data_IF_124307846710
#
_entry.id   IF_124307846710
#
_cell.length_a   1.000
_cell.length_b   1.000
_cell.length_c   1.000
_cell.angle_alpha   90.00
_cell.angle_beta   90.00
_cell.angle_gamma   90.00
#
_symmetry.space_group_name_H-M   'P 1'
#
loop_
_entity.id
_entity.type
_entity.pdbx_description
1 polymer ?
#
# COMPACT_ATOMS: atom_id res chain seq x y z
N UNK A 1 -8.37 -16.16 -4.91
CA UNK A 1 -7.76 -15.44 -6.23
C UNK A 1 -8.93 -15.31 -7.13
N UNK A 2 -8.95 -14.10 -7.66
CA UNK A 2 -10.11 -13.32 -8.27
C UNK A 2 -9.30 -12.99 -10.21
N UNK A 3 -9.77 -13.78 -10.96
CA UNK A 3 -9.07 -13.46 -12.62
C UNK A 3 -10.26 -13.23 -13.27
N UNK A 4 -9.75 -12.67 -14.07
CA UNK A 4 -11.23 -12.24 -15.13
C UNK A 4 -10.37 -10.74 -16.50
N UNK A 5 -10.89 -10.89 -17.40
CA UNK A 5 -10.13 -9.61 -18.06
C UNK A 5 -10.71 -8.27 -17.66
N UNK A 6 -10.19 -7.23 -18.18
CA UNK A 6 -10.73 -5.93 -18.02
C UNK A 6 -11.82 -5.42 -18.35
N UNK A 7 -11.99 -4.93 -17.56
CA UNK A 7 -13.47 -4.68 -17.24
C UNK A 7 -14.74 -5.43 -16.72
N UNK A 8 -14.00 -6.51 -16.42
CA UNK A 8 -14.60 -7.78 -15.83
C UNK A 8 -15.89 -6.99 -14.46
N UNK A 9 -15.20 -6.07 -13.64
CA UNK A 9 -15.88 -5.59 -12.85
C UNK A 9 -14.96 -6.11 -11.35
N UNK A 10 -14.25 -6.62 -11.71
CA UNK A 10 -12.83 -7.36 -10.04
C UNK A 10 -12.78 -5.85 -9.27
N UNK A 11 -12.50 -5.02 -9.53
CA UNK A 11 -12.19 -3.35 -8.90
C UNK A 11 -13.30 -3.03 -7.90
N UNK A 12 -14.72 -3.40 -8.95
CA UNK A 12 -16.06 -3.15 -8.38
C UNK A 12 -16.25 -4.26 -7.45
N UNK A 13 -16.33 -5.52 -7.45
CA UNK A 13 -16.49 -6.02 -6.57
C UNK A 13 -15.44 -6.32 -5.28
N UNK A 14 -14.37 -5.61 -5.06
CA UNK A 14 -13.21 -5.37 -4.17
C UNK A 14 -13.68 -4.24 -3.53
N UNK A 15 -14.41 -3.41 -3.98
CA UNK A 15 -14.50 -2.06 -3.71
C UNK A 15 -16.65 -2.39 -2.29
N UNK A 16 -16.67 -2.92 -3.11
CA UNK A 16 -18.46 -3.47 -2.40
C UNK A 16 -17.73 -4.26 -1.21
N UNK A 17 -16.88 -5.22 -1.14
CA UNK A 17 -16.64 -5.93 -0.12
C UNK A 17 -16.23 -5.02 1.20
N UNK A 18 -15.42 -3.70 0.48
CA UNK A 18 -14.92 -2.67 1.73
C UNK A 18 -16.52 -1.68 2.06
N UNK A 19 -17.63 -1.94 1.07
CA UNK A 19 -18.74 -1.23 1.82
C UNK A 19 -18.62 -0.02 0.71
N UNK A 20 -17.53 0.51 -0.03
CA UNK A 20 -17.78 1.60 -0.85
C UNK A 20 -18.91 1.80 -1.56
N UNK A 21 -19.26 1.18 -2.08
CA UNK A 21 -20.80 0.45 -3.34
C UNK A 21 -22.27 0.19 -2.43
N UNK A 22 -23.24 1.15 -2.78
CA UNK A 22 -24.46 1.25 -2.49
C UNK A 22 -25.11 -0.65 -3.39
N UNK A 23 -25.87 -1.12 -2.70
CA UNK A 23 -26.28 -2.34 -3.37
C UNK A 23 -28.08 -2.21 -3.71
N UNK A 24 -28.55 -2.44 -5.01
CA UNK A 24 -30.14 -2.38 -4.70
C UNK A 24 -30.79 -3.59 -3.59
N UNK A 25 -30.02 -4.99 -3.66
CA UNK A 25 -30.49 -5.75 -3.01
C UNK A 25 -29.49 -6.49 -2.21
N UNK A 26 -29.87 -7.44 -1.48
CA UNK A 26 -28.58 -8.29 -0.73
C UNK A 26 -28.54 -7.59 0.28
N UNK A 27 -26.95 -8.61 1.12
CA UNK A 27 -26.20 -7.78 1.65
C UNK A 27 -24.62 -8.62 1.66
N UNK A 28 -23.70 -7.91 2.16
CA UNK A 28 -22.19 -8.62 2.32
C UNK A 28 -22.25 -8.57 3.94
N UNK A 29 -21.78 -9.90 4.39
CA UNK A 29 -20.99 -10.38 5.41
C UNK A 29 -19.93 -10.27 5.32
N UNK A 30 -18.80 -9.57 6.09
CA UNK A 30 -17.44 -10.01 6.35
C UNK A 30 -17.23 -10.73 7.81
N UNK A 31 -15.92 -11.05 8.05
CA UNK A 31 -15.64 -11.77 9.53
C UNK A 31 -15.24 -11.08 9.86
N UNK A 32 -14.23 -9.63 9.53
CA UNK A 32 -13.45 -8.53 10.01
C UNK A 32 -13.57 -7.23 8.95
N UNK A 33 -14.11 -6.20 9.82
CA UNK A 33 -13.90 -5.02 9.30
C UNK A 33 -12.24 -4.41 8.95
N UNK A 34 -11.26 -4.88 9.48
CA UNK A 34 -10.10 -4.45 9.42
C UNK A 34 -9.57 -4.79 7.79
N UNK A 35 -9.63 -4.46 6.91
CA UNK A 35 -9.39 -4.75 5.81
C UNK A 35 -8.79 -3.93 5.25
N UNK A 36 -7.28 -3.85 4.29
CA UNK A 36 -6.47 -3.02 3.40
C UNK A 36 -6.74 -3.29 2.22
N UNK A 37 -6.92 -2.24 1.55
CA UNK A 37 -6.80 -2.41 0.23
C UNK A 37 -5.87 -1.50 -0.77
N UNK A 38 -5.08 -1.69 -1.85
CA UNK A 38 -4.20 -1.55 -2.55
C UNK A 38 -4.68 -1.37 -3.24
N UNK A 39 -4.81 0.15 -3.91
CA UNK A 39 -5.34 0.19 -5.37
C UNK A 39 -4.48 0.16 -6.66
N UNK A 40 -5.14 0.05 -7.87
CA UNK A 40 -4.09 -0.20 -8.80
C UNK A 40 -3.29 0.95 -9.40
N UNK A 41 -3.87 2.17 -8.82
CA UNK A 41 -2.98 3.17 -9.22
C UNK A 41 -2.52 4.17 -7.49
N UNK A 42 -1.52 3.33 -6.81
CA UNK A 42 -1.52 3.83 -5.57
C UNK A 42 -1.15 5.06 -5.20
N UNK A 43 -1.06 5.68 -4.54
CA UNK A 43 -1.05 7.33 -4.04
C UNK A 43 -0.18 7.16 -3.29
N UNK A 44 1.72 8.15 -3.23
CA UNK A 44 2.57 8.53 -2.28
C UNK A 44 2.00 9.36 -1.58
N UNK A 45 2.43 9.85 -0.20
CA UNK A 45 2.52 10.87 0.12
C UNK A 45 4.75 11.36 -0.44
N UNK A 46 4.44 12.85 -0.05
CA UNK A 46 5.60 13.20 -0.17
C UNK A 46 6.23 13.18 1.63
N UNK A 47 7.26 11.85 1.54
CA UNK A 47 7.64 11.16 2.63
C UNK A 47 9.22 10.51 2.30
N UNK A 48 10.05 10.34 3.25
CA UNK A 48 10.79 9.61 3.08
C UNK A 48 10.52 7.81 3.17
N UNK A 49 11.04 7.04 2.62
CA UNK A 49 10.85 5.40 2.47
C UNK A 49 10.43 4.87 3.97
N UNK A 50 11.07 5.12 4.52
CA UNK A 50 11.18 5.29 6.38
C UNK A 50 9.73 5.55 6.79
N UNK A 51 9.37 6.53 7.03
CA UNK A 51 8.42 7.08 7.18
C UNK A 51 6.94 6.66 6.52
N UNK A 52 7.03 6.27 5.20
CA UNK A 52 6.16 5.36 5.04
C UNK A 52 6.11 4.46 5.23
N UNK A 53 6.94 3.36 5.42
CA UNK A 53 6.96 2.09 5.96
C UNK A 53 6.59 1.84 7.67
N UNK A 54 6.84 2.90 7.98
CA UNK A 54 7.10 3.03 9.63
C UNK A 54 5.60 3.95 10.43
N UNK A 55 5.20 4.79 9.84
CA UNK A 55 4.41 5.57 9.92
C UNK A 55 4.96 6.67 10.72
N UNK A 56 4.41 7.08 11.92
CA UNK A 56 4.05 7.47 12.91
C UNK A 56 5.66 8.02 13.18
N UNK A 57 6.56 8.91 13.29
CA UNK A 57 7.70 9.29 14.01
C UNK A 57 7.58 8.91 15.43
N UNK A 58 8.80 7.90 15.67
CA UNK A 58 8.74 7.60 17.14
C UNK A 58 8.72 5.89 17.82
N UNK A 59 8.10 5.73 16.60
CA UNK A 59 7.51 4.27 17.05
C UNK A 59 8.33 3.26 15.31
N UNK A 60 9.44 3.66 15.64
CA UNK A 60 10.42 2.66 14.70
C UNK A 60 11.07 1.09 15.34
N UNK A 61 10.22 0.47 15.22
CA UNK A 61 11.10 -0.58 15.08
C UNK A 61 11.63 -1.50 13.84
N UNK A 62 12.65 -1.25 14.11
CA UNK A 62 14.07 -1.57 13.10
C UNK A 62 13.45 -2.87 12.76
N UNK A 63 13.39 -4.28 13.62
CA UNK A 63 13.19 -5.58 12.96
C UNK A 63 12.04 -5.30 12.18
N UNK A 64 10.62 -4.55 12.90
CA UNK A 64 9.51 -4.99 11.74
C UNK A 64 9.45 -4.04 10.20
N UNK A 65 10.53 -2.89 10.64
CA UNK A 65 11.26 -2.48 8.91
C UNK A 65 11.62 -2.98 7.90
N UNK A 66 12.86 -4.48 8.54
CA UNK A 66 13.39 -4.78 7.69
C UNK A 66 12.31 -5.99 7.00
N UNK A 67 11.89 -6.66 8.02
CA UNK A 67 10.63 -7.01 7.75
C UNK A 67 10.08 -6.83 6.64
N UNK A 68 9.49 -5.68 6.98
CA UNK A 68 8.24 -5.39 5.67
C UNK A 68 9.33 -4.92 4.16
N UNK A 69 10.33 -4.22 4.51
CA UNK A 69 11.15 -3.74 3.33
C UNK A 69 11.26 -5.54 2.44
N UNK A 70 11.61 -7.01 3.26
CA UNK A 70 12.06 -8.19 2.72
C UNK A 70 10.99 -8.58 1.91
N UNK A 71 9.70 -8.62 2.70
CA UNK A 71 8.09 -9.05 2.29
C UNK A 71 8.23 -8.56 0.87
N UNK A 72 8.14 -6.92 0.78
CA UNK A 72 8.25 -6.43 -0.30
C UNK A 72 8.65 -6.70 -1.20
N UNK A 73 9.95 -7.43 -1.58
CA UNK A 73 11.20 -7.16 -2.10
C UNK A 73 11.67 -5.34 -2.70
N UNK A 74 11.76 -5.04 -1.86
CA UNK A 74 12.29 -3.77 -1.63
C UNK A 74 13.35 -3.34 -1.32
N UNK A 75 14.08 -4.49 -0.72
CA UNK A 75 15.15 -4.00 0.17
C UNK A 75 16.54 -3.46 -1.64
N UNK A 76 16.87 -4.30 -2.19
CA UNK A 76 17.54 -3.57 -3.43
C UNK A 76 17.03 -2.46 -4.11
N UNK A 77 15.62 -2.23 -3.92
CA UNK A 77 15.68 -0.51 -4.30
C UNK A 77 15.91 0.60 -3.62
N UNK A 78 15.64 0.35 -2.04
CA UNK A 78 16.41 1.02 -1.14
C UNK A 78 18.01 1.12 -1.61
N UNK A 79 18.47 0.25 -1.66
CA UNK A 79 19.69 0.48 -1.81
C UNK A 79 20.13 1.22 -2.99
N UNK A 80 19.52 1.50 -3.94
CA UNK A 80 19.55 1.54 -5.46
C UNK A 80 18.94 3.57 -5.42
N UNK A 81 18.39 3.74 -4.20
CA UNK A 81 18.34 5.30 -3.97
C UNK A 81 19.03 6.01 -3.55
N UNK A 82 19.46 6.86 -3.62
CA UNK A 82 20.07 8.73 -3.49
C UNK A 82 20.67 8.50 -1.91
N UNK A 83 19.99 8.69 -0.83
CA UNK A 83 19.87 8.36 0.55
C UNK A 83 19.47 6.98 0.85
N UNK A 84 19.33 5.91 0.51
CA UNK A 84 18.71 4.91 0.78
C UNK A 84 17.29 4.99 1.44
N UNK A 85 16.87 4.74 2.43
CA UNK A 85 15.75 4.88 2.89
C UNK A 85 14.74 6.55 4.08
N UNK A 86 16.17 6.75 3.77
CA UNK A 86 16.03 8.65 3.79
C UNK A 86 15.52 9.35 2.61
N UNK A 87 15.78 8.79 1.75
CA UNK A 87 15.84 9.35 0.09
C UNK A 87 13.78 9.59 0.20
N UNK A 88 13.37 11.11 0.25
CA UNK A 88 12.62 11.78 -0.40
C UNK A 88 11.71 11.08 -1.40
N UNK A 89 10.72 10.64 -1.35
CA UNK A 89 9.79 10.45 -2.64
C UNK A 89 8.56 10.81 -2.80
N UNK A 90 8.05 10.79 -3.60
CA UNK A 90 6.43 11.19 -4.28
C UNK A 90 6.78 12.56 -5.42
N UNK A 91 5.87 13.35 -5.26
CA UNK A 91 5.88 14.35 -6.59
C UNK A 91 6.93 15.45 -6.56
N UNK A 92 7.48 15.85 -5.12
CA UNK A 92 8.39 16.48 -4.86
C UNK A 92 9.82 16.08 -4.08
N UNK A 93 10.05 14.35 -4.51
CA UNK A 93 11.29 14.00 -4.23
C UNK A 93 11.72 12.44 -5.28
N UNK A 94 12.06 11.71 -5.29
CA UNK A 94 12.79 11.02 -6.50
C UNK A 94 11.04 10.18 -7.21
N UNK A 95 10.59 9.89 -7.68
CA UNK A 95 9.94 8.97 -8.73
C UNK A 95 10.02 7.78 -8.80
N UNK A 96 9.39 6.78 -8.10
CA UNK A 96 9.81 5.56 -7.65
C UNK A 96 8.26 5.00 -9.35
N UNK A 97 8.98 3.89 -10.17
CA UNK A 97 8.14 3.57 -10.68
C UNK A 97 6.84 2.39 -10.63
N UNK A 98 5.72 2.35 -11.45
CA UNK A 98 4.38 1.72 -11.23
C UNK A 98 4.77 0.55 -9.69
N UNK A 99 5.74 -0.42 -10.30
CA UNK A 99 5.93 -1.75 -9.56
C UNK A 99 6.52 -1.18 -7.88
N UNK A 100 7.11 -0.59 -8.19
CA UNK A 100 8.23 -0.21 -6.73
C UNK A 100 7.14 0.82 -5.82
N UNK A 101 5.96 1.50 -6.37
CA UNK A 101 4.80 2.58 -5.69
C UNK A 101 4.05 1.24 -5.14
N UNK A 102 3.51 0.72 -6.08
CA UNK A 102 2.94 -0.72 -5.75
C UNK A 102 3.02 -1.76 -4.42
N UNK A 103 4.54 -2.18 -4.44
CA UNK A 103 4.91 -2.57 -3.17
C UNK A 103 5.02 -1.80 -2.02
N UNK A 104 5.74 -0.79 -2.34
CA UNK A 104 6.07 0.00 -1.03
C UNK A 104 3.96 0.65 -0.35
N UNK A 105 3.26 0.91 -1.30
CA UNK A 105 2.10 1.12 -0.75
C UNK A 105 1.38 0.27 -0.49
N UNK A 106 1.49 -1.07 -0.60
CA UNK A 106 0.32 -2.21 0.20
C UNK A 106 0.31 -2.68 1.62
N UNK A 107 2.10 -2.19 2.03
CA UNK A 107 2.38 -2.23 3.57
C UNK A 107 2.02 -1.14 4.27
N UNK A 108 2.11 0.20 3.51
CA UNK A 108 1.48 1.43 4.43
C UNK A 108 0.01 1.30 4.56
N UNK A 109 -0.35 1.16 3.95
CA UNK A 109 -2.24 0.67 3.77
C UNK A 109 -2.34 0.13 5.12
N UNK A 110 -1.59 -0.83 5.98
CA UNK A 110 -2.10 -1.32 6.96
C UNK A 110 -2.43 -0.39 8.34
N UNK A 111 -1.04 0.83 7.93
CA UNK A 111 -1.49 1.67 8.93
C UNK A 111 -2.19 3.48 9.23
N UNK A 112 -3.35 3.37 8.23
CA UNK A 112 -3.89 4.40 8.18
C UNK A 112 -4.68 4.11 9.04
N UNK A 113 -5.44 3.47 9.36
CA UNK A 113 -6.73 3.38 10.30
C UNK A 113 -6.58 2.83 12.20
N UNK A 114 -6.26 3.44 12.19
CA UNK A 114 -6.76 3.84 13.73
C UNK A 114 -7.41 5.07 14.68
#
# INVERSE_FOLDING_TARGET
MLVGTVGSGKSTLLKSLLGELRFESGGISVATKNMAYCSQSPWLPNATVREIVCGIPGHEDLEWYRTVLHACAFDQDVLALPNNDDTLIGSRGVTLSGGQKQRLVCWGSDFGET
#
